data_IF_874241307871
#
_entry.id   IF_874241307871
#
_cell.length_a   1.000
_cell.length_b   1.000
_cell.length_c   1.000
_cell.angle_alpha   90.00
_cell.angle_beta   90.00
_cell.angle_gamma   90.00
#
_symmetry.space_group_name_H-M   'P 1'
#
loop_
_entity.id
_entity.type
_entity.pdbx_description
1 polymer ?
#
# COMPACT_ATOMS: atom_id res chain seq x y z
N UNK A 1 19.40 18.93 -11.20
CA UNK A 1 19.69 18.84 -12.32
C UNK A 1 18.98 17.28 -12.68
N UNK A 2 17.71 17.31 -13.38
CA UNK A 2 16.57 15.68 -13.18
C UNK A 2 17.53 14.65 -14.19
N UNK A 3 17.41 13.46 -13.41
CA UNK A 3 17.63 12.35 -14.31
C UNK A 3 16.07 11.66 -15.22
N UNK A 4 16.33 11.15 -16.15
CA UNK A 4 14.76 10.50 -16.79
C UNK A 4 15.38 9.14 -17.19
N UNK A 5 16.50 8.27 -16.39
CA UNK A 5 16.33 7.32 -16.53
C UNK A 5 15.52 6.22 -16.03
N UNK A 6 15.46 5.29 -17.59
CA UNK A 6 14.46 3.93 -17.00
C UNK A 6 14.93 2.87 -16.81
N UNK A 7 15.02 1.97 -15.65
CA UNK A 7 15.29 0.67 -15.22
C UNK A 7 14.82 -0.45 -16.14
N UNK A 8 14.52 -0.44 -17.25
CA UNK A 8 14.08 -0.85 -17.57
C UNK A 8 12.39 -2.09 -17.99
N UNK A 9 12.41 -2.25 -16.72
CA UNK A 9 11.51 -3.22 -16.47
C UNK A 9 9.50 -2.72 -16.18
N UNK A 10 9.90 -1.47 -15.74
CA UNK A 10 8.48 -0.61 -15.70
C UNK A 10 8.71 0.56 -16.08
N UNK A 11 7.52 1.36 -16.34
CA UNK A 11 8.19 3.08 -16.51
C UNK A 11 8.67 3.25 -15.35
N UNK A 12 8.79 4.53 -15.24
CA UNK A 12 9.55 5.81 -14.63
C UNK A 12 9.06 6.75 -14.96
N UNK A 13 7.70 7.89 -14.11
CA UNK A 13 7.07 8.80 -14.94
C UNK A 13 8.20 10.07 -13.80
N UNK A 14 8.60 10.65 -14.05
CA UNK A 14 9.96 11.66 -13.35
C UNK A 14 9.06 12.83 -13.11
N UNK A 15 8.88 13.74 -12.43
CA UNK A 15 8.78 15.06 -12.20
C UNK A 15 10.03 16.30 -12.66
N UNK A 16 9.84 16.28 -14.04
CA UNK A 16 11.15 16.50 -14.34
C UNK A 16 11.09 18.60 -14.52
N UNK A 17 9.72 18.75 -15.20
CA UNK A 17 9.71 20.30 -15.17
C UNK A 17 8.71 20.73 -14.47
N UNK A 18 8.33 20.34 -13.10
CA UNK A 18 7.90 20.97 -12.21
C UNK A 18 6.50 21.28 -13.04
N UNK A 19 5.50 20.54 -13.54
CA UNK A 19 4.36 20.98 -14.63
C UNK A 19 3.29 21.58 -13.68
N UNK A 20 2.88 22.65 -13.87
CA UNK A 20 1.53 23.33 -13.02
C UNK A 20 0.64 22.10 -12.21
N UNK A 21 0.23 22.48 -11.27
CA UNK A 21 -0.68 21.18 -10.55
C UNK A 21 -2.03 21.54 -11.54
N UNK A 22 -2.56 22.95 -11.61
CA UNK A 22 -4.12 23.37 -12.31
C UNK A 22 -4.01 22.98 -14.28
N UNK A 23 -3.24 22.69 -14.40
CA UNK A 23 -2.49 21.71 -16.07
C UNK A 23 -3.15 20.46 -15.46
N UNK A 24 -2.62 19.71 -14.96
CA UNK A 24 -2.78 18.28 -14.49
C UNK A 24 -4.22 18.19 -14.02
N UNK A 25 -4.35 18.93 -13.29
CA UNK A 25 -6.43 19.21 -12.46
C UNK A 25 -7.20 19.09 -13.79
N UNK A 26 -7.02 20.22 -14.19
CA UNK A 26 -7.81 20.28 -16.29
C UNK A 26 -7.91 19.30 -16.43
N UNK A 27 -6.90 18.36 -17.06
CA UNK A 27 -6.66 17.60 -17.99
C UNK A 27 -7.61 16.35 -16.86
N UNK A 28 -7.66 16.17 -15.83
CA UNK A 28 -8.23 15.30 -15.02
C UNK A 28 -9.64 15.45 -15.12
N UNK A 29 -9.68 16.84 -15.23
CA UNK A 29 -11.34 16.67 -15.11
C UNK A 29 -12.01 16.58 -16.59
N UNK A 30 -11.15 16.88 -17.76
CA UNK A 30 -11.39 15.92 -18.81
C UNK A 30 -11.60 14.30 -18.89
N UNK A 31 -10.82 13.78 -18.22
CA UNK A 31 -10.44 12.57 -18.15
C UNK A 31 -11.37 11.74 -17.47
N UNK A 32 -12.03 12.54 -15.89
CA UNK A 32 -13.04 11.78 -15.14
C UNK A 32 -14.58 11.65 -15.93
N UNK A 33 -14.49 12.60 -17.24
CA UNK A 33 -16.09 12.10 -17.89
C UNK A 33 -16.07 10.72 -18.53
N UNK A 34 -14.73 10.31 -18.78
CA UNK A 34 -14.65 8.84 -19.51
C UNK A 34 -14.01 7.91 -18.38
N UNK A 35 -13.56 8.01 -17.55
CA UNK A 35 -13.07 7.54 -16.44
C UNK A 35 -12.92 8.04 -15.29
N UNK A 36 -14.63 8.03 -14.47
CA UNK A 36 -14.69 8.26 -13.38
C UNK A 36 -13.36 8.15 -12.21
N UNK A 37 -12.95 8.97 -11.37
CA UNK A 37 -11.81 8.52 -10.71
C UNK A 37 -12.36 8.50 -8.92
N UNK A 38 -11.71 7.77 -8.73
CA UNK A 38 -12.10 7.28 -6.86
C UNK A 38 -10.77 7.18 -6.41
N UNK A 39 -11.28 8.10 -4.54
CA UNK A 39 -10.32 7.35 -3.89
C UNK A 39 -10.55 6.73 -2.73
N UNK A 40 -9.78 5.55 -2.64
CA UNK A 40 -9.78 4.90 -1.10
C UNK A 40 -9.04 5.45 -0.27
N UNK A 41 -9.06 5.35 0.96
CA UNK A 41 -8.76 6.21 2.84
C UNK A 41 -8.99 4.67 3.85
N UNK A 42 -8.22 4.07 3.61
CA UNK A 42 -8.04 2.64 4.85
C UNK A 42 -7.60 3.27 6.26
N UNK A 43 -8.76 3.90 7.09
CA UNK A 43 -8.00 4.30 8.63
C UNK A 43 -8.38 3.65 9.36
N UNK A 44 -7.56 3.58 10.54
CA UNK A 44 -8.16 3.75 12.08
C UNK A 44 -9.17 4.96 12.42
N UNK A 45 -9.65 5.20 13.86
CA UNK A 45 -10.73 5.68 14.28
C UNK A 45 -9.32 6.72 14.83
N UNK A 46 -8.51 6.29 15.41
CA UNK A 46 -7.15 6.86 16.04
C UNK A 46 -6.37 8.10 15.15
N UNK A 47 -6.80 7.93 13.51
CA UNK A 47 -6.22 8.77 12.86
C UNK A 47 -6.91 9.68 12.54
N UNK A 48 -8.02 10.22 12.82
CA UNK A 48 -9.02 11.13 12.50
C UNK A 48 -8.54 11.94 13.97
N UNK A 49 -8.38 11.44 14.86
CA UNK A 49 -7.59 12.42 15.73
C UNK A 49 -5.86 13.12 16.05
N UNK A 50 -5.50 12.52 14.77
CA UNK A 50 -3.55 13.05 14.31
C UNK A 50 -4.10 14.34 13.71
N UNK A 51 -2.74 14.71 13.62
CA UNK A 51 -2.55 15.99 12.67
C UNK A 51 -2.42 15.77 11.19
N UNK A 52 -2.58 14.51 10.84
CA UNK A 52 -2.79 13.84 9.51
C UNK A 52 -3.88 14.36 8.56
N UNK A 53 -5.22 13.55 8.99
CA UNK A 53 -6.12 13.46 8.76
C UNK A 53 -6.82 14.80 8.44
N UNK A 54 -6.79 16.47 9.51
CA UNK A 54 -7.54 17.42 9.86
C UNK A 54 -6.75 17.97 7.72
N UNK A 55 -5.63 17.73 7.15
CA UNK A 55 -4.69 17.90 6.54
C UNK A 55 -5.08 17.46 5.16
N UNK A 56 -5.08 16.15 5.02
CA UNK A 56 -5.87 15.61 3.78
C UNK A 56 -7.19 16.09 3.29
N UNK A 57 -7.96 16.41 4.19
CA UNK A 57 -9.37 16.62 4.02
C UNK A 57 -8.79 18.50 4.10
N UNK A 58 -8.40 19.22 4.32
CA UNK A 58 -8.06 20.63 3.58
C UNK A 58 -8.30 20.71 2.24
N UNK A 59 -7.06 19.44 1.70
CA UNK A 59 -6.41 19.33 0.42
C UNK A 59 -7.58 19.01 -0.55
N UNK A 60 -8.40 17.17 -0.17
CA UNK A 60 -9.15 16.71 -0.64
C UNK A 60 -10.32 17.79 -0.90
N UNK A 61 -10.73 18.88 -0.04
CA UNK A 61 -12.01 19.80 -0.23
C UNK A 61 -11.49 20.63 -1.91
N UNK A 62 -10.37 20.39 -2.22
CA UNK A 62 -9.97 21.09 -3.32
C UNK A 62 -9.70 20.34 -4.86
N UNK A 63 -9.96 19.44 -4.50
CA UNK A 63 -9.84 18.29 -5.45
C UNK A 63 -11.44 17.89 -6.55
N UNK A 64 -11.20 18.62 -7.64
CA UNK A 64 -12.83 18.70 -8.38
C UNK A 64 -12.84 17.16 -9.14
N UNK A 65 -12.17 16.50 -9.55
CA UNK A 65 -12.41 15.16 -10.33
C UNK A 65 -13.04 14.28 -9.79
N UNK A 66 -12.49 13.75 -8.63
CA UNK A 66 -12.90 12.85 -7.84
C UNK A 66 -14.58 12.61 -8.13
N UNK A 67 -15.17 11.27 -8.36
CA UNK A 67 -16.51 11.03 -8.32
C UNK A 67 -17.22 10.30 -6.76
N UNK A 68 -15.89 9.89 -6.59
CA UNK A 68 -16.18 9.12 -5.07
C UNK A 68 -14.89 8.98 -3.88
N UNK A 69 -15.44 9.75 -2.87
CA UNK A 69 -14.32 8.75 -1.80
C UNK A 69 -14.83 7.81 -1.02
N UNK A 70 -13.71 6.37 -0.65
CA UNK A 70 -14.29 5.48 -0.11
C UNK A 70 -13.28 5.66 1.55
N UNK A 71 -13.98 5.65 2.72
CA UNK A 71 -13.17 5.44 3.45
C UNK A 71 -13.09 4.33 4.20
N UNK A 72 -12.64 3.25 4.77
CA UNK A 72 -12.62 2.44 5.89
C UNK A 72 -12.43 2.41 6.74
N UNK A 73 -13.09 2.04 7.79
CA UNK A 73 -12.83 2.62 9.15
C UNK A 73 -13.00 1.39 10.11
N UNK A 74 -11.66 1.12 10.74
CA UNK A 74 -11.34 0.52 11.61
C UNK A 74 -11.53 0.79 12.98
N UNK A 75 -11.32 -0.08 14.47
CA UNK A 75 -11.32 -0.29 15.64
C UNK A 75 -12.54 1.17 15.75
N UNK A 76 -13.39 1.39 15.74
CA UNK A 76 -14.16 2.18 16.00
C UNK A 76 -15.58 1.23 16.41
N UNK A 77 -15.88 1.86 17.77
CA UNK A 77 -17.12 1.74 18.46
C UNK A 77 -18.52 3.06 17.39
N UNK A 78 -19.75 3.18 18.27
CA UNK A 78 -21.08 3.30 17.64
C UNK A 78 -20.61 5.00 17.92
N UNK A 79 -20.00 5.66 18.87
CA UNK A 79 -20.29 6.77 19.11
C UNK A 79 -19.22 7.20 18.27
N UNK A 80 -17.70 7.01 18.37
CA UNK A 80 -16.75 7.06 16.96
C UNK A 80 -16.93 7.09 15.93
N UNK A 81 -17.51 6.01 15.69
CA UNK A 81 -18.23 6.01 13.65
C UNK A 81 -19.20 7.26 13.79
N UNK A 82 -20.15 7.51 14.66
CA UNK A 82 -20.87 9.16 14.22
C UNK A 82 -19.96 10.32 14.12
N UNK A 83 -18.73 10.12 15.14
CA UNK A 83 -17.75 10.67 15.35
C UNK A 83 -16.73 10.95 13.92
N UNK A 84 -16.83 10.02 12.76
CA UNK A 84 -16.13 9.50 11.46
C UNK A 84 -17.13 10.44 10.78
N UNK A 85 -18.63 10.21 10.58
CA UNK A 85 -19.24 10.69 10.08
C UNK A 85 -19.31 11.89 9.86
N UNK A 86 -19.25 12.37 11.11
CA UNK A 86 -19.43 13.99 11.07
C UNK A 86 -18.16 14.56 10.54
N UNK A 87 -17.17 14.41 10.92
CA UNK A 87 -15.69 14.35 10.50
C UNK A 87 -15.47 14.42 9.00
N UNK A 88 -16.09 13.54 7.93
CA UNK A 88 -15.67 13.42 6.89
C UNK A 88 -16.70 14.46 5.84
N UNK A 89 -17.80 14.80 6.75
CA UNK A 89 -19.26 15.21 6.45
C UNK A 89 -18.73 16.66 5.62
N UNK A 90 -17.66 17.35 6.36
CA UNK A 90 -16.69 18.40 5.47
C UNK A 90 -16.30 18.54 3.81
N UNK A 91 -15.83 16.97 3.43
CA UNK A 91 -15.71 16.54 2.22
C UNK A 91 -16.89 16.87 0.85
N UNK A 92 -16.61 17.63 0.03
CA UNK A 92 -17.93 18.28 -0.72
C UNK A 92 -18.19 16.98 -2.07
N UNK A 93 -16.86 16.11 -2.30
CA UNK A 93 -17.19 14.78 -2.87
C UNK A 93 -18.32 14.04 -1.96
N UNK A 94 -18.81 13.03 -2.81
CA UNK A 94 -19.99 11.74 -3.12
C UNK A 94 -18.69 11.57 -2.26
N UNK A 95 -18.71 10.69 -0.45
CA UNK A 95 -18.50 9.99 0.19
C UNK A 95 -18.84 8.91 1.36
N UNK A 96 -18.40 7.85 1.32
CA UNK A 96 -19.02 6.67 2.19
C UNK A 96 -18.14 6.10 3.43
N UNK A 97 -18.13 6.51 4.50
CA UNK A 97 -17.64 5.75 5.64
C UNK A 97 -17.72 4.36 5.83
N UNK A 98 -17.30 3.54 5.24
CA UNK A 98 -17.39 2.04 5.62
C UNK A 98 -16.91 1.48 7.24
N UNK A 99 -17.89 1.13 8.34
CA UNK A 99 -17.60 0.64 9.48
C UNK A 99 -17.74 -0.44 9.59
N UNK A 100 -16.11 -0.62 9.47
CA UNK A 100 -15.41 -2.13 9.08
C UNK A 100 -15.98 -3.18 10.61
N UNK A 101 -15.99 -2.65 11.81
CA UNK A 101 -16.84 -3.36 12.60
C UNK A 101 -18.38 -3.18 13.62
N UNK A 102 -18.83 -2.37 12.29
CA UNK A 102 -20.25 -1.89 12.72
C UNK A 102 -21.00 -3.57 12.74
N UNK A 103 -22.16 -3.54 12.82
CA UNK A 103 -22.82 -4.53 13.34
C UNK A 103 -23.49 -5.42 12.02
N UNK A 104 -23.34 -4.46 10.47
CA UNK A 104 -24.07 -4.53 9.56
C UNK A 104 -22.71 -5.43 8.93
N UNK A 105 -21.64 -4.77 8.59
CA UNK A 105 -20.15 -5.35 8.03
C UNK A 105 -19.74 -6.75 8.72
N UNK A 106 -20.05 -6.61 9.92
CA UNK A 106 -19.86 -8.09 10.58
C UNK A 106 -20.63 -8.68 10.59
N UNK A 107 -22.10 -8.57 10.28
CA UNK A 107 -22.32 -9.49 9.62
C UNK A 107 -22.41 -10.09 8.31
N UNK A 108 -21.89 -9.13 7.33
CA UNK A 108 -21.66 -9.70 5.95
C UNK A 108 -20.72 -10.30 6.40
N UNK A 109 -18.77 -10.35 6.96
CA UNK A 109 -18.20 -11.03 7.66
C UNK A 109 -18.22 -12.69 7.68
N UNK A 110 -19.28 -12.55 9.06
CA UNK A 110 -19.59 -13.94 9.57
C UNK A 110 -19.92 -15.14 7.96
N UNK A 111 -21.03 -14.07 7.25
CA UNK A 111 -21.76 -15.02 6.31
C UNK A 111 -20.34 -15.49 5.23
N UNK A 112 -19.33 -14.50 4.93
CA UNK A 112 -18.31 -14.96 4.03
C UNK A 112 -17.13 -16.15 4.69
N UNK A 113 -17.29 -15.68 6.38
CA UNK A 113 -16.35 -16.72 7.12
C UNK A 113 -17.09 -17.96 7.04
N UNK A 114 -18.11 -18.21 6.93
CA UNK A 114 -19.04 -19.59 6.71
C UNK A 114 -18.13 -20.47 5.38
N UNK A 115 -17.95 -19.44 4.42
CA UNK A 115 -17.93 -20.04 3.17
C UNK A 115 -15.94 -20.29 2.92
N UNK A 116 -15.30 -19.41 3.97
CA UNK A 116 -13.73 -19.62 3.70
C UNK A 116 -13.21 -17.92 2.83
N UNK A 117 -14.29 -17.37 2.74
CA UNK A 117 -14.13 -15.98 1.96
C UNK A 117 -13.91 -14.80 2.47
N UNK A 118 -13.98 -14.97 3.98
CA UNK A 118 -13.75 -13.52 4.32
C UNK A 118 -12.02 -13.43 4.96
N UNK A 119 -11.54 -12.67 4.42
CA UNK A 119 -10.42 -12.38 5.73
C UNK A 119 -10.11 -12.29 6.59
N UNK A 120 -9.18 -13.34 7.31
CA UNK A 120 -9.31 -14.23 8.38
C UNK A 120 -8.75 -13.09 9.56
N UNK A 121 -7.43 -12.21 8.96
CA UNK A 121 -6.27 -11.08 9.97
C UNK A 121 -7.18 -10.09 9.85
N UNK A 122 -7.52 -9.27 10.96
CA UNK A 122 -7.46 -7.86 11.11
C UNK A 122 -6.39 -6.76 10.71
N UNK A 123 -6.48 -5.62 10.02
CA UNK A 123 -5.63 -4.96 9.48
C UNK A 123 -6.09 -4.19 8.23
N UNK A 124 -4.86 -3.53 8.41
CA UNK A 124 -4.78 -2.62 6.37
C UNK A 124 -5.36 -3.21 5.41
N UNK A 125 -5.06 -4.66 5.35
CA UNK A 125 -5.37 -5.74 4.33
C UNK A 125 -6.96 -6.19 4.31
N UNK A 126 -7.55 -6.46 5.66
CA UNK A 126 -8.75 -6.55 4.99
C UNK A 126 -9.45 -5.10 5.09
N UNK A 127 -8.57 -4.24 5.71
CA UNK A 127 -9.69 -2.65 5.41
C UNK A 127 -9.84 -2.19 4.03
N UNK A 128 -8.31 -2.09 3.36
CA UNK A 128 -8.89 -2.20 1.75
C UNK A 128 -9.33 -3.10 1.04
N UNK A 129 -9.31 -4.28 1.41
CA UNK A 129 -10.40 -5.19 0.60
C UNK A 129 -11.71 -4.83 0.95
N UNK A 130 -12.76 -4.54 1.15
CA UNK A 130 -13.83 -4.08 1.48
C UNK A 130 -13.70 -2.72 1.31
N UNK A 131 -12.65 -2.13 1.43
CA UNK A 131 -12.86 -0.47 0.45
C UNK A 131 -13.53 -0.87 -0.98
N UNK A 132 -11.92 -1.60 -1.64
CA UNK A 132 -12.53 -1.70 -3.08
C UNK A 132 -13.56 -3.09 -3.31
N UNK A 133 -14.01 -3.75 -2.24
CA UNK A 133 -15.13 -4.27 -3.00
C UNK A 133 -16.42 -3.36 -2.91
N UNK A 134 -16.21 -2.37 -2.23
CA UNK A 134 -17.44 -0.98 -2.24
C UNK A 134 -16.91 -0.58 -3.21
N UNK A 135 -16.16 -0.44 -3.64
CA UNK A 135 -15.76 0.66 -5.01
C UNK A 135 -16.15 -0.37 -6.14
N UNK A 136 -15.96 -1.73 -6.14
CA UNK A 136 -16.68 -2.35 -7.33
C UNK A 136 -17.90 -2.33 -7.06
N UNK A 137 -18.83 -2.75 -5.89
CA UNK A 137 -19.65 -2.72 -5.43
C UNK A 137 -20.88 -1.36 -6.53
N UNK A 138 -19.89 -0.21 -5.85
CA UNK A 138 -21.00 0.93 -6.54
C UNK A 138 -21.17 1.41 -7.56
N UNK A 139 -20.07 0.96 -8.40
CA UNK A 139 -19.74 1.34 -9.29
C UNK A 139 -19.59 2.73 -10.21
N UNK A 140 -18.81 3.40 -9.23
CA UNK A 140 -19.20 4.85 -9.62
C UNK A 140 -17.33 5.40 -10.17
N UNK A 141 -16.60 4.68 -9.96
CA UNK A 141 -15.13 4.94 -9.94
C UNK A 141 -14.68 3.64 -11.42
N UNK A 142 -13.81 4.41 -12.05
CA UNK A 142 -13.34 3.49 -13.32
C UNK A 142 -11.25 3.27 -13.00
N UNK A 143 -10.89 4.87 -12.68
CA UNK A 143 -9.55 4.76 -12.18
C UNK A 143 -9.76 5.24 -10.59
N UNK A 144 -8.96 4.50 -9.70
CA UNK A 144 -8.77 4.19 -8.48
C UNK A 144 -7.39 4.61 -7.75
N UNK A 145 -6.94 5.69 -6.47
CA UNK A 145 -6.10 6.17 -5.66
C UNK A 145 -6.42 5.66 -3.86
N UNK A 146 -5.13 4.97 -4.01
CA UNK A 146 -5.42 4.55 -2.55
C UNK A 146 -4.07 4.96 -1.95
N UNK A 147 -4.22 6.45 -0.55
CA UNK A 147 -3.67 6.71 0.03
C UNK A 147 -3.73 6.58 1.50
N UNK A 148 -2.38 6.04 2.20
CA UNK A 148 -2.75 6.26 3.42
C UNK A 148 -3.25 7.51 4.08
N UNK A 149 -3.68 7.19 5.63
CA UNK A 149 -4.47 8.23 6.36
C UNK A 149 -3.51 8.60 7.31
N UNK A 150 -2.22 8.78 7.60
CA UNK A 150 -1.21 9.21 8.40
C UNK A 150 0.15 10.00 7.34
N UNK A 151 -0.31 10.70 6.46
CA UNK A 151 0.32 11.57 5.82
C UNK A 151 0.73 13.15 6.15
N UNK A 152 1.41 13.20 7.07
CA UNK A 152 1.87 14.74 7.44
C UNK A 152 1.67 15.74 6.51
N UNK A 153 2.68 15.58 5.29
CA UNK A 153 2.79 16.00 4.26
C UNK A 153 2.24 16.13 2.98
N UNK A 154 0.68 16.20 3.13
CA UNK A 154 -0.45 15.24 2.44
C UNK A 154 -0.25 16.58 1.16
N UNK A 155 -0.32 16.82 0.26
CA UNK A 155 -0.49 17.73 -1.04
C UNK A 155 -1.54 17.35 -2.06
N UNK A 156 -2.96 17.98 -2.95
CA UNK A 156 -3.07 17.41 -3.68
C UNK A 156 -2.47 17.15 -5.09
N UNK A 157 -1.58 17.95 -5.14
CA UNK A 157 -0.48 17.29 -6.19
C UNK A 157 -0.38 15.55 -6.43
N UNK A 158 0.00 14.90 -4.95
CA UNK A 158 0.74 13.97 -4.69
C UNK A 158 -0.66 13.25 -5.13
N UNK A 159 -1.92 13.34 -5.13
CA UNK A 159 -3.02 12.45 -5.92
C UNK A 159 -3.47 12.53 -7.61
N UNK A 160 -2.98 13.69 -7.97
CA UNK A 160 -3.07 14.28 -9.25
C UNK A 160 -2.08 13.77 -10.13
N UNK A 161 -0.92 13.60 -9.44
CA UNK A 161 -0.19 12.84 -10.24
C UNK A 161 0.29 11.34 -10.10
N UNK A 162 -0.31 10.74 -9.09
CA UNK A 162 -0.40 9.30 -9.06
C UNK A 162 -1.69 8.88 -10.10
N UNK A 163 -2.83 9.24 -10.11
CA UNK A 163 -3.96 9.06 -10.24
C UNK A 163 -3.54 9.27 -12.32
N UNK A 164 -3.11 10.34 -12.30
CA UNK A 164 -2.95 10.64 -13.68
C UNK A 164 -2.78 9.19 -14.76
N UNK A 165 -1.46 8.22 -14.67
CA UNK A 165 -1.21 7.59 -15.58
C UNK A 165 -2.56 6.35 -15.68
N UNK A 166 -3.35 6.12 -14.53
CA UNK A 166 -4.25 5.46 -14.97
C UNK A 166 -5.66 5.94 -15.24
N UNK A 167 -6.15 7.34 -15.14
CA UNK A 167 -7.10 7.75 -15.79
C UNK A 167 -6.63 8.67 -16.88
N UNK A 168 -5.51 8.80 -17.53
CA UNK A 168 -5.07 9.11 -18.47
C UNK A 168 -6.09 8.20 -19.76
N UNK A 169 -6.99 8.41 -20.70
CA UNK A 169 -7.52 7.65 -21.67
C UNK A 169 -6.43 6.72 -22.97
N UNK A 170 -5.72 7.93 -22.98
CA UNK A 170 -4.32 7.70 -23.69
C UNK A 170 -2.96 6.76 -23.52
N UNK A 171 -3.16 6.46 -22.37
CA UNK A 171 -2.08 5.64 -21.65
C UNK A 171 -2.35 4.34 -21.60
N UNK A 172 -1.75 3.42 -21.36
CA UNK A 172 -2.41 2.10 -21.36
C UNK A 172 -2.06 1.15 -20.09
N UNK A 173 -1.69 2.19 -19.24
CA UNK A 173 -1.20 1.89 -17.71
C UNK A 173 -2.62 1.06 -16.43
N UNK A 174 -2.33 0.03 -16.13
CA UNK A 174 -3.58 -0.49 -15.11
C UNK A 174 -3.44 -0.03 -13.81
N UNK A 175 -2.16 -0.30 -13.72
CA UNK A 175 -1.17 0.29 -11.98
C UNK A 175 -0.22 1.17 -12.38
N UNK A 176 -0.13 2.18 -11.14
CA UNK A 176 0.58 3.18 -10.75
C UNK A 176 1.14 3.36 -9.28
N UNK A 177 2.76 2.90 -9.13
CA UNK A 177 2.80 3.05 -7.58
C UNK A 177 3.87 4.35 -7.44
N UNK A 178 3.45 5.41 -6.45
CA UNK A 178 3.61 6.34 -6.11
C UNK A 178 5.22 6.20 -5.52
N UNK A 179 6.59 7.13 -6.02
CA UNK A 179 7.63 7.01 -5.10
C UNK A 179 8.34 8.47 -4.80
N UNK A 180 8.72 8.45 -3.85
CA UNK A 180 9.12 9.99 -2.81
C UNK A 180 10.02 9.42 -2.13
N UNK A 181 11.40 10.38 -1.56
CA UNK A 181 12.11 10.32 -1.13
C UNK A 181 11.45 10.91 0.54
N UNK A 182 11.95 9.90 1.50
CA UNK A 182 11.73 10.10 2.84
C UNK A 182 13.20 11.41 3.75
N UNK A 183 12.66 12.36 3.88
CA UNK A 183 13.29 13.34 4.92
C UNK A 183 12.46 14.15 5.52
N UNK A 184 13.00 13.38 7.04
CA UNK A 184 12.16 14.43 8.07
C UNK A 184 13.58 15.05 9.08
N UNK A 185 13.19 15.68 9.92
CA UNK A 185 13.94 16.09 11.04
C UNK A 185 15.27 16.38 10.99
N UNK A 186 15.65 16.71 9.43
CA UNK A 186 17.34 16.22 9.24
C UNK A 186 17.64 14.80 9.35
N UNK A 187 16.75 14.32 8.96
CA UNK A 187 17.07 12.49 9.04
C UNK A 187 17.13 11.85 7.61
N UNK A 188 17.22 10.85 7.03
CA UNK A 188 17.01 9.73 6.09
C UNK A 188 16.21 9.05 6.77
N UNK A 189 15.12 8.65 6.72
CA UNK A 189 13.91 8.03 6.58
C UNK A 189 13.63 6.84 5.68
N UNK A 190 12.75 5.39 6.30
CA UNK A 190 12.36 4.24 5.59
C UNK A 190 13.49 3.28 5.41
N UNK A 191 13.84 2.84 6.50
CA UNK A 191 14.95 1.45 7.05
C UNK A 191 14.34 0.29 6.03
N UNK A 192 13.15 0.32 6.13
CA UNK A 192 12.07 -1.25 5.65
C UNK A 192 12.67 -1.20 4.12
N UNK A 193 12.38 0.21 3.59
CA UNK A 193 13.05 0.35 2.53
C UNK A 193 14.10 0.12 1.93
N UNK A 194 15.25 0.65 2.75
CA UNK A 194 16.43 0.90 2.46
C UNK A 194 17.17 -0.12 2.91
N UNK A 195 17.20 -0.80 4.17
CA UNK A 195 18.32 -1.50 4.70
C UNK A 195 17.38 -3.31 4.31
N UNK A 196 16.25 -3.06 4.24
CA UNK A 196 15.49 -4.66 4.59
C UNK A 196 15.56 -4.60 2.74
N UNK A 197 14.13 -4.36 2.20
CA UNK A 197 13.90 -4.34 0.99
C UNK A 197 15.10 -4.81 -0.21
N UNK A 198 15.96 -3.95 -0.33
CA UNK A 198 16.60 -2.94 -1.41
C UNK A 198 17.78 -4.47 -1.62
N UNK A 199 18.26 -4.75 0.02
CA UNK A 199 19.73 -5.41 -0.04
C UNK A 199 19.15 -6.98 -0.05
N UNK A 200 17.47 -7.29 0.40
CA UNK A 200 17.31 -8.34 0.45
C UNK A 200 16.63 -9.13 -0.98
N UNK A 201 16.41 -7.99 -2.17
CA UNK A 201 16.02 -8.26 -3.37
C UNK A 201 17.57 -8.86 -4.60
N UNK A 202 18.21 -8.10 -3.85
CA UNK A 202 19.96 -7.80 -4.33
C UNK A 202 20.53 -9.09 -4.02
N UNK A 203 20.26 -9.65 -2.18
CA UNK A 203 20.81 -10.72 -2.26
C UNK A 203 20.20 -11.91 -2.39
N UNK A 204 19.14 -12.27 -2.62
CA UNK A 204 17.80 -13.32 -3.71
C UNK A 204 18.45 -13.38 -4.98
N UNK A 205 18.70 -12.02 -5.72
CA UNK A 205 19.45 -12.00 -6.86
C UNK A 205 20.93 -12.86 -7.14
N UNK A 206 21.45 -12.41 -5.92
CA UNK A 206 22.91 -13.17 -5.81
C UNK A 206 23.17 -14.65 -5.51
N UNK A 207 22.00 -15.42 -4.52
CA UNK A 207 22.11 -16.39 -4.08
C UNK A 207 21.24 -17.35 -4.85
N UNK A 208 19.80 -16.93 -5.46
CA UNK A 208 18.71 -17.88 -6.43
C UNK A 208 19.18 -17.21 -7.60
N UNK A 209 19.78 -16.34 -8.33
CA UNK A 209 19.72 -16.27 -9.69
C UNK A 209 18.81 -14.76 -10.09
N UNK A 210 19.03 -14.39 -10.97
CA UNK A 210 18.71 -12.89 -11.90
C UNK A 210 17.36 -13.66 -12.17
N UNK A 211 16.47 -14.15 -11.83
CA UNK A 211 14.56 -13.98 -11.81
C UNK A 211 14.32 -12.71 -12.88
N UNK A 212 13.59 -13.16 -13.77
CA UNK A 212 12.19 -11.81 -13.59
C UNK A 212 11.31 -11.43 -13.07
N UNK A 213 11.04 -11.83 -11.96
CA UNK A 213 10.46 -11.51 -11.17
C UNK A 213 11.13 -10.87 -9.89
N UNK A 214 12.29 -10.88 -9.78
CA UNK A 214 13.14 -10.32 -8.75
C UNK A 214 13.84 -8.97 -9.25
N UNK A 215 14.28 -9.03 -10.81
CA UNK A 215 14.75 -8.12 -11.57
C UNK A 215 13.13 -7.11 -11.50
N UNK A 216 11.95 -7.25 -11.76
CA UNK A 216 10.58 -6.70 -11.23
C UNK A 216 10.52 -6.28 -10.33
N UNK A 217 10.67 -6.55 -9.35
CA UNK A 217 10.31 -6.23 -7.74
C UNK A 217 11.76 -4.77 -7.62
N UNK A 218 12.96 -5.12 -8.00
CA UNK A 218 14.34 -4.62 -7.68
C UNK A 218 13.94 -3.10 -8.87
N UNK A 219 12.70 -3.41 -9.56
CA UNK A 219 12.84 -1.82 -10.76
C UNK A 219 11.97 -1.22 -9.86
N UNK A 220 11.00 -1.33 -8.74
CA UNK A 220 10.45 -0.02 -7.96
C UNK A 220 11.33 1.02 -6.92
N UNK A 221 11.66 1.57 -7.08
CA UNK A 221 12.54 2.91 -6.12
C UNK A 221 12.01 2.43 -4.68
N UNK A 222 10.19 3.01 -4.39
CA UNK A 222 10.05 2.07 -3.16
C UNK A 222 8.68 1.30 -3.04
N UNK A 223 9.28 0.01 -3.49
CA UNK A 223 8.47 -1.50 -3.42
C UNK A 223 7.19 -1.00 -2.34
N UNK A 224 7.17 -0.17 -1.13
CA UNK A 224 6.46 -0.52 0.16
C UNK A 224 5.90 0.53 0.33
N UNK A 225 5.67 1.96 -0.65
CA UNK A 225 4.85 2.64 -0.47
C UNK A 225 3.71 2.45 -0.69
N UNK A 226 2.71 3.23 0.66
CA UNK A 226 1.42 2.99 0.56
C UNK A 226 0.48 3.49 -0.59
N UNK A 227 1.23 4.32 -1.54
CA UNK A 227 0.42 4.89 -2.35
C UNK A 227 0.32 3.93 -4.06
N UNK A 228 -0.67 3.59 -4.23
CA UNK A 228 -0.23 3.50 -5.36
C UNK A 228 -2.36 3.98 -6.07
N UNK A 229 -2.34 4.09 -7.47
CA UNK A 229 -3.30 3.86 -8.06
C UNK A 229 -3.81 2.70 -8.82
N UNK A 230 -5.08 2.16 -9.57
CA UNK A 230 -5.07 1.50 -10.16
C UNK A 230 -6.12 1.38 -11.41
N UNK A 231 -6.77 0.95 -12.51
CA UNK A 231 -8.14 0.62 -12.83
C UNK A 231 -8.50 -0.39 -12.60
N UNK A 232 -9.91 -0.28 -12.12
CA UNK A 232 -11.13 -0.86 -11.68
C UNK A 232 -11.18 -2.77 -11.94
N UNK A 233 -10.55 -2.72 -13.25
CA UNK A 233 -10.31 -4.67 -13.77
C UNK A 233 -9.31 -5.01 -12.74
N UNK A 234 -8.33 -4.18 -12.12
CA UNK A 234 -7.57 -4.69 -11.28
C UNK A 234 -7.68 -5.65 -9.98
N UNK A 235 -8.77 -4.41 -9.22
CA UNK A 235 -9.52 -4.82 -7.78
C UNK A 235 -10.53 -6.21 -8.20
N UNK A 236 -10.76 -6.70 -9.57
CA UNK A 236 -11.64 -8.02 -9.63
C UNK A 236 -11.04 -9.11 -9.18
N UNK A 237 -9.71 -9.61 -9.65
CA UNK A 237 -8.84 -10.40 -10.13
C UNK A 237 -7.69 -10.20 -8.68
N UNK A 238 -7.56 -8.48 -8.21
CA UNK A 238 -6.28 -8.88 -7.30
C UNK A 238 -6.50 -9.67 -6.09
N UNK A 239 -5.27 -10.01 -5.78
CA UNK A 239 -5.36 -11.11 -4.10
C UNK A 239 -4.70 -9.94 -3.07
N UNK A 240 -5.56 -9.50 -2.26
CA UNK A 240 -5.14 -8.78 -1.05
C UNK A 240 -4.20 -9.54 -0.06
N UNK A 241 -2.49 -9.24 0.00
CA UNK A 241 -2.46 -10.26 1.58
C UNK A 241 -2.95 -9.18 2.59
N UNK A 242 -3.05 -10.33 3.71
CA UNK A 242 -3.73 -10.15 5.33
C UNK A 242 -2.88 -9.49 5.73
N UNK A 243 -1.38 -9.16 5.63
CA UNK A 243 -0.58 -9.55 6.84
C UNK A 243 0.48 -7.97 6.45
N UNK A 244 1.11 -7.33 6.97
CA UNK A 244 2.44 -6.08 6.30
C UNK A 244 2.97 -6.16 5.15
N UNK A 245 2.66 -7.38 4.26
CA UNK A 245 3.34 -7.63 3.21
C UNK A 245 2.45 -7.06 2.16
N UNK A 246 1.08 -6.47 2.32
CA UNK A 246 0.11 -5.85 1.23
C UNK A 246 1.24 -5.14 0.40
N UNK A 247 1.99 -4.15 0.44
CA UNK A 247 2.82 -3.21 -0.64
C UNK A 247 3.03 -4.21 -1.60
N UNK A 248 4.10 -5.96 -1.35
CA UNK A 248 4.91 -6.16 -1.61
C UNK A 248 3.87 -7.82 -2.63
N UNK A 249 2.62 -7.91 -1.97
CA UNK A 249 1.67 -9.13 -2.14
C UNK A 249 1.30 -8.14 -3.26
N UNK A 250 0.84 -6.60 -3.39
CA UNK A 250 -0.09 -5.77 -4.79
C UNK A 250 0.78 -6.29 -5.22
N UNK A 251 2.05 -5.79 -5.35
CA UNK A 251 3.19 -6.19 -6.65
C UNK A 251 3.17 -7.37 -7.44
N UNK A 252 3.29 -8.18 -6.44
CA UNK A 252 3.61 -9.51 -7.04
C UNK A 252 2.15 -10.07 -7.76
N UNK A 253 0.97 -9.91 -7.80
CA UNK A 253 0.03 -10.08 -7.82
C UNK A 253 -0.19 -8.73 -9.43
N UNK A 254 0.13 -7.69 -9.66
CA UNK A 254 0.82 -7.17 -10.71
C UNK A 254 1.37 -7.95 -11.38
N UNK A 255 2.35 -8.42 -11.55
CA UNK A 255 3.60 -9.46 -11.96
C UNK A 255 3.17 -10.48 -12.32
N UNK A 256 2.16 -11.11 -11.96
CA UNK A 256 1.49 -11.84 -12.48
C UNK A 256 0.36 -11.95 -13.27
N UNK A 257 -0.52 -10.36 -13.13
CA UNK A 257 -1.55 -10.72 -13.83
C UNK A 257 -1.75 -9.62 -15.14
N UNK A 258 -0.70 -8.96 -15.10
CA UNK A 258 -0.30 -7.98 -16.08
C UNK A 258 1.16 -7.63 -16.73
N UNK A 259 1.73 -7.50 -17.44
CA UNK A 259 2.74 -7.54 -18.83
C UNK A 259 3.20 -5.99 -18.12
N UNK A 260 4.75 -6.17 -17.83
CA UNK A 260 5.11 -4.84 -17.25
C UNK A 260 4.87 -3.45 -17.59
N UNK A 261 4.97 -3.52 -19.08
CA UNK A 261 4.17 -2.15 -20.02
C UNK A 261 2.85 -1.79 -19.73
N UNK A 262 2.20 -2.09 -18.16
CA UNK A 262 1.01 -1.91 -18.22
C UNK A 262 1.04 -1.31 -16.87
N UNK A 263 2.78 -1.21 -16.39
CA UNK A 263 2.67 -1.23 -15.02
C UNK A 263 4.19 -0.01 -15.31
N UNK A 264 3.98 1.04 -14.01
CA UNK A 264 4.69 2.22 -14.17
C UNK A 264 4.82 2.46 -12.54
N UNK A 265 5.55 3.50 -12.29
CA UNK A 265 5.82 3.85 -11.04
C UNK A 265 5.79 5.51 -11.28
N UNK A 266 5.57 6.30 -10.34
CA UNK A 266 5.20 7.61 -10.57
C UNK A 266 6.01 8.68 -9.39
N UNK A 267 7.08 9.58 -9.65
CA UNK A 267 7.11 10.53 -8.66
C UNK A 267 6.18 11.60 -8.20
N UNK A 268 5.82 11.34 -6.72
CA UNK A 268 4.67 11.42 -6.25
C UNK A 268 4.86 12.79 -5.31
N UNK A 269 5.84 12.98 -4.64
CA UNK A 269 6.64 14.20 -3.71
C UNK A 269 8.03 14.22 -3.50
N UNK A 270 8.49 15.59 -3.38
CA UNK A 270 10.03 15.92 -3.09
C UNK A 270 10.44 15.34 -1.92
N UNK A 271 9.20 15.83 -0.79
CA UNK A 271 9.39 15.20 0.79
C UNK A 271 7.61 14.47 1.28
N UNK A 272 7.99 13.49 1.97
CA UNK A 272 7.20 12.81 1.92
C UNK A 272 7.19 12.35 3.63
N UNK A 273 6.64 12.62 4.79
CA UNK A 273 6.88 12.21 6.00
C UNK A 273 5.39 11.81 6.79
N UNK A 274 5.36 10.69 7.53
CA UNK A 274 4.28 10.10 7.55
C UNK A 274 4.30 9.50 9.29
N UNK A 275 3.86 8.94 9.66
CA UNK A 275 3.86 8.25 11.39
C UNK A 275 5.00 7.05 11.40
N UNK A 276 5.88 7.38 12.51
CA UNK A 276 7.16 7.02 12.80
C UNK A 276 6.53 5.78 13.28
N UNK A 277 7.22 4.27 12.95
CA UNK A 277 7.25 3.32 13.84
C UNK A 277 8.55 2.98 14.94
N UNK A 278 8.12 2.31 15.40
CA UNK A 278 9.30 2.05 16.32
C UNK A 278 9.94 0.52 15.60
N UNK A 279 11.39 0.69 16.28
CA UNK A 279 11.80 -0.61 15.82
C UNK A 279 11.86 -2.17 16.30
N UNK A 280 11.35 -2.07 17.96
CA UNK A 280 10.58 -3.27 18.22
C UNK A 280 11.93 -4.33 18.09
N UNK A 281 12.98 -4.02 18.63
CA UNK A 281 14.25 -5.04 19.00
C UNK A 281 13.93 -6.22 19.92
N UNK A 282 13.33 -6.09 20.97
CA UNK A 282 12.54 -7.12 21.81
C UNK A 282 11.17 -7.93 21.48
N UNK A 283 10.72 -7.36 20.59
CA UNK A 283 9.22 -7.68 20.22
C UNK A 283 9.22 -8.30 18.58
N UNK A 284 9.48 -9.03 17.88
CA UNK A 284 8.87 -10.08 17.01
C UNK A 284 7.30 -9.79 16.62
N UNK A 285 6.43 -9.12 17.63
CA UNK A 285 4.99 -9.35 17.02
C UNK A 285 4.74 -7.67 17.16
N UNK A 286 5.72 -7.07 17.07
CA UNK A 286 5.14 -5.26 16.74
C UNK A 286 6.55 -4.61 15.84
N UNK A 287 6.23 -3.39 15.52
CA UNK A 287 6.93 -2.48 14.60
C UNK A 287 7.48 -3.15 13.24
N UNK A 288 8.61 -2.73 13.25
CA UNK A 288 9.62 -2.95 12.21
C UNK A 288 9.77 -4.39 12.38
N UNK A 289 10.08 -5.05 13.38
CA UNK A 289 10.37 -6.83 13.55
C UNK A 289 9.76 -7.24 12.74
N UNK A 290 8.05 -7.27 13.18
CA UNK A 290 6.93 -7.87 12.58
C UNK A 290 7.15 -7.70 10.95
N UNK A 291 6.83 -6.21 10.82
CA UNK A 291 7.07 -6.27 9.49
C UNK A 291 7.80 -6.70 8.37
N UNK A 292 9.16 -6.96 8.82
CA UNK A 292 10.28 -7.59 8.48
C UNK A 292 9.72 -8.98 8.13
N UNK A 293 9.83 -9.46 8.93
CA UNK A 293 9.33 -11.23 8.68
C UNK A 293 8.61 -11.44 7.42
N UNK A 294 7.26 -10.54 7.59
CA UNK A 294 5.94 -10.71 7.02
C UNK A 294 6.61 -10.24 5.27
N UNK A 295 7.65 -9.36 5.28
CA UNK A 295 7.87 -9.21 3.98
C UNK A 295 8.72 -10.43 3.50
N UNK A 296 10.08 -10.79 4.27
CA UNK A 296 10.70 -11.80 3.69
C UNK A 296 9.71 -12.89 3.54
N UNK A 297 8.67 -13.46 4.22
CA UNK A 297 8.15 -14.34 4.26
C UNK A 297 6.60 -14.21 2.33
N UNK A 298 6.40 -13.12 2.55
CA UNK A 298 5.73 -12.57 0.85
C UNK A 298 6.82 -13.16 0.23
N UNK A 299 8.27 -12.82 0.07
CA UNK A 299 9.09 -12.69 -1.00
C UNK A 299 9.40 -14.42 -1.38
N UNK A 300 9.69 -14.83 0.08
CA UNK A 300 9.83 -16.54 -0.14
C UNK A 300 8.84 -17.42 -0.23
N UNK A 301 8.08 -17.32 -0.24
CA UNK A 301 6.57 -17.90 -1.00
C UNK A 301 6.11 -17.64 -2.70
N UNK A 302 6.38 -16.28 -2.93
CA UNK A 302 6.27 -15.73 -4.08
C UNK A 302 7.10 -16.81 -4.81
N UNK A 303 8.56 -16.49 -4.92
CA UNK A 303 9.50 -17.56 -5.37
C UNK A 303 9.30 -18.52 -5.32
N UNK A 304 8.86 -19.70 -3.95
CA UNK A 304 8.57 -20.76 -4.37
C UNK A 304 7.24 -21.23 -5.25
N UNK A 305 6.39 -20.45 -5.59
CA UNK A 305 5.22 -20.43 -6.08
C UNK A 305 5.66 -20.21 -7.92
N UNK A 306 6.75 -20.02 -7.49
CA UNK A 306 7.42 -19.92 -9.13
C UNK A 306 8.41 -21.23 -9.35
N UNK A 307 8.58 -21.75 -8.56
CA UNK A 307 9.57 -23.51 -8.83
C UNK A 307 11.02 -23.15 -7.78
N UNK A 308 10.88 -21.65 -7.01
CA UNK A 308 12.38 -21.85 -6.15
C UNK A 308 12.01 -22.91 -4.79
N UNK A 309 13.54 -23.20 -4.96
CA UNK A 309 13.84 -24.24 -3.45
C UNK A 309 14.63 -23.26 -2.42
N UNK A 310 14.28 -23.48 -1.68
CA UNK A 310 14.75 -23.05 -0.44
C UNK A 310 15.16 -24.28 0.48
N UNK A 311 16.46 -24.42 1.37
CA UNK A 311 16.76 -25.03 1.99
C UNK A 311 17.43 -24.68 2.96
N UNK A 312 17.85 -25.02 4.02
CA UNK A 312 18.55 -23.53 5.57
C UNK A 312 19.85 -23.83 5.03
N UNK A 313 20.42 -24.05 4.35
CA UNK A 313 21.70 -23.42 4.01
C UNK A 313 22.06 -22.60 3.12
N UNK A 314 20.31 -22.74 2.17
CA UNK A 314 19.77 -21.50 1.56
C UNK A 314 19.79 -20.19 1.77
N UNK A 315 19.29 -19.94 3.08
CA UNK A 315 18.84 -19.25 4.38
C UNK A 315 20.23 -18.80 5.00
N UNK A 316 21.08 -19.30 5.36
CA UNK A 316 22.08 -19.16 6.20
C UNK A 316 23.04 -18.43 4.89
N UNK A 317 23.10 -19.14 3.66
CA UNK A 317 23.61 -18.03 2.49
C UNK A 317 23.22 -16.77 2.48
N UNK A 318 21.92 -16.69 2.30
CA UNK A 318 21.28 -15.44 1.85
C UNK A 318 21.18 -14.29 2.96
N UNK A 319 20.82 -14.97 4.28
CA UNK A 319 21.27 -14.05 5.80
C UNK A 319 22.92 -13.09 5.19
N UNK A 320 23.82 -14.07 5.37
CA UNK A 320 25.21 -13.31 4.91
C UNK A 320 25.32 -12.58 3.90
N UNK A 321 24.58 -13.03 2.62
CA UNK A 321 25.02 -12.17 1.74
C UNK A 321 24.22 -10.81 1.89
N UNK A 322 22.78 -10.73 2.17
CA UNK A 322 22.18 -10.21 2.56
C UNK A 322 22.91 -8.44 3.82
N UNK A 323 23.43 -9.40 4.90
CA UNK A 323 24.14 -8.48 5.89
C UNK A 323 24.92 -7.90 5.55
N UNK A 324 25.83 -8.63 4.53
CA UNK A 324 26.98 -7.59 3.75
C UNK A 324 26.65 -6.63 3.03
N UNK A 325 25.33 -6.61 2.39
CA UNK A 325 24.77 -5.72 1.31
C UNK A 325 23.98 -4.51 1.73
N UNK A 326 23.64 -5.17 2.92
CA UNK A 326 22.85 -3.94 3.65
C UNK A 326 24.18 -3.37 4.95
N UNK A 327 24.76 -3.45 5.33
CA UNK A 327 25.67 -2.84 5.71
C UNK A 327 26.64 -1.64 4.60
N UNK A 328 26.78 -2.30 3.55
CA UNK A 328 27.21 -1.31 2.55
C UNK A 328 26.19 -0.22 1.93
N UNK A 329 24.86 -0.40 2.56
CA UNK A 329 24.13 0.44 1.76
C UNK A 329 23.66 1.57 2.98
N UNK A 330 24.23 1.08 4.38
CA UNK A 330 24.54 1.89 5.56
C UNK A 330 25.46 3.13 4.87
N UNK A 331 26.71 2.69 4.50
CA UNK A 331 27.57 3.76 4.31
C UNK A 331 27.08 4.83 3.34
N UNK A 332 26.88 3.89 2.16
CA UNK A 332 26.12 4.79 1.27
C UNK A 332 24.81 6.01 1.88
N UNK A 333 24.30 5.36 2.14
CA UNK A 333 22.90 6.15 3.00
C UNK A 333 23.75 7.44 4.08
N UNK A 334 24.71 6.82 4.77
CA UNK A 334 25.76 8.21 5.51
C UNK A 334 26.35 9.11 4.48
N UNK A 335 26.78 8.51 3.55
CA UNK A 335 27.76 9.79 2.60
C UNK A 335 26.46 10.33 1.97
N UNK A 336 25.45 9.92 1.56
CA UNK A 336 24.28 10.79 0.81
C UNK A 336 23.40 11.78 1.76
N UNK A 337 23.34 11.25 3.17
CA UNK A 337 22.98 12.44 4.14
C UNK A 337 23.88 13.35 4.34
N UNK A 338 25.56 12.98 4.57
CA UNK A 338 26.37 14.18 4.80
C UNK A 338 26.75 15.04 3.78
N UNK A 339 26.26 14.47 2.33
CA UNK A 339 26.41 15.43 1.10
C UNK A 339 25.12 16.52 1.04
N UNK A 340 23.82 16.05 1.70
CA UNK A 340 22.93 16.47 1.63
C UNK A 340 22.59 17.24 3.09
N UNK A 341 23.48 17.34 3.98
CA UNK A 341 23.30 18.25 5.19
C UNK A 341 22.07 17.62 6.71
N UNK A 342 22.24 16.35 6.40
CA UNK A 342 21.25 15.43 7.18
C UNK A 342 22.34 14.47 7.72
N UNK A 343 21.39 14.07 9.11
CA UNK A 343 22.27 13.52 10.08
C UNK A 343 21.52 11.78 10.04
N UNK A 344 23.14 10.95 10.22
CA UNK A 344 22.79 9.30 9.92
C UNK A 344 22.91 8.61 11.23
N UNK A 345 22.65 7.96 12.06
CA UNK A 345 22.72 7.20 12.76
C UNK A 345 23.43 6.11 12.78
N UNK A 346 24.59 5.50 12.56
CA UNK A 346 25.17 4.50 11.71
C UNK A 346 24.90 3.44 12.50
N UNK A 347 25.28 3.50 14.39
CA UNK A 347 25.12 2.48 14.86
C UNK A 347 23.76 2.12 15.38
N UNK A 348 22.30 2.63 15.31
CA UNK A 348 20.70 2.43 15.28
C UNK A 348 20.60 2.17 13.62
N UNK A 349 21.25 2.43 12.68
CA UNK A 349 21.19 1.80 11.55
C UNK A 349 21.89 0.14 11.27
N UNK A 350 22.76 -0.04 11.59
CA UNK A 350 23.76 -1.12 11.65
C UNK A 350 22.89 -2.15 13.05
N UNK A 351 21.95 -1.57 14.10
CA UNK A 351 21.22 -2.47 14.82
C UNK A 351 20.00 -2.95 14.31
N UNK A 352 19.53 -2.37 13.25
CA UNK A 352 18.17 -2.54 12.30
C UNK A 352 18.78 -4.15 11.24
N UNK A 353 20.03 -3.38 10.99
CA UNK A 353 20.49 -4.56 9.92
C UNK A 353 20.78 -6.13 10.33
N UNK A 354 21.08 -5.76 11.86
CA UNK A 354 21.12 -7.45 12.78
C UNK A 354 20.08 -7.48 12.61
N UNK A 355 19.04 -6.80 13.65
CA UNK A 355 17.76 -7.38 13.83
C UNK A 355 16.91 -7.91 12.28
N UNK A 356 16.90 -7.33 11.00
CA UNK A 356 16.09 -7.59 9.89
C UNK A 356 17.16 -8.90 9.62
N UNK A 357 18.54 -9.00 9.69
CA UNK A 357 19.51 -10.58 9.29
C UNK A 357 18.62 -11.82 10.27
N UNK A 358 18.26 -11.41 11.37
CA UNK A 358 17.98 -12.36 12.06
C UNK A 358 16.63 -12.60 11.61
N UNK A 359 15.60 -11.93 11.57
CA UNK A 359 14.29 -12.18 11.00
C UNK A 359 14.41 -12.50 9.24
N UNK A 360 15.26 -12.62 8.48
CA UNK A 360 15.00 -13.28 7.56
C UNK A 360 15.37 -14.57 7.28
N UNK A 361 16.00 -15.09 8.91
CA UNK A 361 16.30 -16.22 9.11
C UNK A 361 15.01 -17.54 10.00
N UNK A 362 14.34 -16.35 10.84
CA UNK A 362 12.57 -16.16 11.03
C UNK A 362 12.02 -16.79 10.26
N UNK A 363 11.91 -16.11 9.11
CA UNK A 363 10.96 -15.86 8.40
C UNK A 363 11.05 -17.35 7.64
N UNK A 364 12.19 -17.66 7.33
CA UNK A 364 12.74 -18.81 6.31
C UNK A 364 12.37 -20.17 7.66
N UNK A 365 12.33 -20.05 8.89
CA UNK A 365 11.89 -21.10 9.85
C UNK A 365 10.62 -21.28 9.46
N UNK A 366 9.69 -19.97 9.67
CA UNK A 366 8.06 -20.36 9.39
C UNK A 366 7.59 -20.85 8.17
N UNK A 367 8.75 -20.28 7.04
CA UNK A 367 8.02 -20.92 5.68
C UNK A 367 8.33 -22.41 5.52
N UNK A 368 9.32 -22.72 6.05
CA UNK A 368 9.19 -24.76 6.40
C UNK A 368 8.14 -25.22 7.37
N UNK A 369 8.09 -24.30 8.57
CA UNK A 369 7.10 -24.67 9.30
C UNK A 369 5.63 -25.02 8.79
N UNK A 370 4.90 -23.92 8.26
CA UNK A 370 3.86 -23.61 8.12
C UNK A 370 3.25 -23.67 6.51
N UNK A 371 3.32 -24.60 6.14
CA UNK A 371 3.35 -24.72 3.96
C UNK A 371 2.18 -24.41 3.68
N UNK A 372 1.10 -24.18 4.53
CA UNK A 372 -0.44 -24.82 4.21
C UNK A 372 -1.25 -22.98 4.52
N UNK A 373 -0.41 -22.19 5.33
CA UNK A 373 -0.82 -20.45 5.12
C UNK A 373 -1.19 -20.39 3.71
N UNK A 374 -2.66 -19.76 3.90
CA UNK A 374 -2.91 -18.74 2.43
C UNK A 374 -3.00 -18.09 2.66
N UNK A 375 -1.60 -16.74 2.61
CA UNK A 375 -1.28 -15.32 2.53
C UNK A 375 -2.27 -14.53 2.11
N UNK A 376 -3.41 -14.73 1.27
CA UNK A 376 -3.93 -13.87 0.31
C UNK A 376 -5.64 -14.18 0.57
N UNK A 377 -6.07 -13.03 0.97
CA UNK A 377 -7.13 -13.02 0.98
C UNK A 377 -8.16 -13.02 -0.51
N UNK A 378 -9.14 -14.06 -0.74
CA UNK A 378 -9.91 -14.22 -1.63
C UNK A 378 -10.39 -13.08 -3.13
N UNK A 379 -9.66 -13.21 -4.08
CA UNK A 379 -10.81 -12.08 -4.69
C UNK A 379 -11.65 -11.70 -4.73
N UNK A 380 -12.76 -10.78 -4.93
CA UNK A 380 -14.03 -10.19 -5.01
C UNK A 380 -14.38 -11.20 -6.33
N UNK A 381 -13.94 -11.16 -7.36
CA UNK A 381 -14.49 -12.52 -8.40
C UNK A 381 -14.85 -13.70 -7.79
N UNK A 382 -14.20 -13.96 -6.74
CA UNK A 382 -14.25 -15.38 -6.13
C UNK A 382 -15.66 -15.33 -5.20
N UNK A 383 -15.50 -14.17 -4.79
CA UNK A 383 -16.60 -13.68 -3.69
C UNK A 383 -18.02 -13.62 -4.21
N UNK A 384 -17.70 -13.18 -5.63
CA UNK A 384 -19.34 -12.67 -6.49
C UNK A 384 -19.70 -14.23 -6.53
N UNK A 385 -18.79 -14.92 -7.30
CA UNK A 385 -18.95 -16.45 -7.76
C UNK A 385 -19.99 -17.41 -6.48
N UNK A 386 -19.34 -16.85 -5.54
CA UNK A 386 -20.21 -17.82 -4.61
C UNK A 386 -20.84 -17.44 -3.38
N UNK A 387 -21.36 -15.71 -3.90
CA UNK A 387 -22.40 -15.05 -3.45
C UNK A 387 -22.75 -14.15 -4.11
N UNK A 388 -23.68 -14.10 -5.45
CA UNK A 388 -24.11 -13.35 -6.95
C UNK A 388 -24.34 -12.14 -6.44
N UNK A 389 -24.85 -11.71 -5.17
CA UNK A 389 -25.78 -10.63 -4.73
C UNK A 389 -24.76 -9.75 -3.82
N UNK A 390 -23.94 -10.41 -3.40
CA UNK A 390 -22.78 -9.34 -2.64
C UNK A 390 -22.42 -8.50 -2.71
N UNK A 391 -22.54 -7.72 -3.56
CA UNK A 391 -22.38 -6.40 -3.78
C UNK A 391 -24.10 -5.43 -3.40
N UNK A 392 -24.91 -6.07 -3.84
CA UNK A 392 -26.21 -4.96 -3.36
C UNK A 392 -25.93 -5.27 -2.28
N UNK A 393 -25.52 -6.52 -1.22
CA UNK A 393 -25.77 -6.25 0.58
C UNK A 393 -24.48 -6.08 0.69
N UNK A 394 -23.68 -5.78 0.49
CA UNK A 394 -22.53 -4.12 1.04
C UNK A 394 -23.09 -3.10 0.86
N UNK A 395 -23.16 -2.97 -0.56
CA UNK A 395 -23.82 -1.09 -0.49
C UNK A 395 -25.32 -1.32 0.18
N UNK A 396 -26.38 -1.93 0.24
CA UNK A 396 -27.10 -1.79 1.50
C UNK A 396 -26.69 -1.44 2.69
N UNK A 397 -25.48 -2.61 3.20
CA UNK A 397 -25.10 -2.10 4.46
C UNK A 397 -24.50 -1.29 4.61
N UNK A 398 -23.91 -0.59 3.97
CA UNK A 398 -22.95 0.82 3.97
C UNK A 398 -24.09 1.91 3.90
N UNK A 399 -24.32 2.45 3.12
CA UNK A 399 -25.83 3.30 2.74
C UNK A 399 -26.83 3.29 3.98
N UNK A 400 -27.25 1.68 4.45
CA UNK A 400 -27.81 1.45 5.87
C UNK A 400 -27.06 2.44 6.85
N UNK A 401 -26.09 1.81 7.41
CA UNK A 401 -25.42 2.74 8.45
C UNK A 401 -24.99 3.93 8.07
N UNK A 402 -24.53 4.81 7.24
CA UNK A 402 -24.51 6.32 6.49
C UNK A 402 -25.69 6.53 6.74
N UNK A 403 -27.10 6.11 6.76
CA UNK A 403 -27.81 6.58 6.87
C UNK A 403 -28.96 6.92 8.33
N UNK A 404 -28.48 5.56 9.53
CA UNK A 404 -28.69 5.52 10.35
C UNK A 404 -28.19 6.31 11.34
N UNK A 405 -26.78 6.39 11.32
CA UNK A 405 -25.42 7.21 12.35
C UNK A 405 -25.51 8.49 11.73
N UNK A 406 -26.16 9.51 10.43
CA UNK A 406 -25.61 10.57 10.21
C UNK A 406 -26.06 11.56 11.06
N UNK A 407 -26.96 11.00 11.67
CA UNK A 407 -28.13 12.14 12.52
C UNK A 407 -27.89 11.84 14.06
N UNK A 408 -27.38 13.03 14.80
CA UNK A 408 -27.07 12.93 16.17
C UNK A 408 -29.11 12.69 16.57
N UNK A 409 -29.29 11.93 17.28
CA UNK A 409 -30.51 11.16 18.47
C UNK A 409 -29.95 12.65 19.40
N UNK A 410 -30.87 13.62 18.79
CA UNK A 410 -30.77 14.94 19.47
C UNK A 410 -31.02 14.48 21.12
#
# INVERSE_FOLDING_TARGET
MGDFHQNGNITTLHNLSRRPLADMEKELMTFSKTRPMGLILPSLFSELEGEAMPKIIAELKQVPYLSQIVIGLDRADESQYREALSFFSELPQEHRVLWNDGPRLKALDAKLQKLDLAPKELGKGRNVWYCMGYTLASNKAESVALHDCDILTYNRELLARLIYPVANPRFNYEFCKGYYARVANGKINGRVSRLLVSPLLRALKKTVGQTDYLNYMDSYRYPLAGEFSFRRDVLNDIRIPSDWGLEIGVLSEMYRNYASNRLCQVDIADNYDHKHQQLSLDNDADGLSKMSIDIAKALFRKLATQGEVFSTEAFRSLKATYYRMALDTVENCHNDAIMNGLTLDIHEEEKAVEMFAENIIKAGEVFFNVPMERPFIPSWNRVVSAIPDIFEQLVSAVEADNEEFRHAKK
#
